data_IF_745467951978
#
_entry.id   IF_745467951978
#
_cell.length_a   1.000
_cell.length_b   1.000
_cell.length_c   1.000
_cell.angle_alpha   90.00
_cell.angle_beta   90.00
_cell.angle_gamma   90.00
#
_symmetry.space_group_name_H-M   'P 1'
#
loop_
_entity.id
_entity.type
_entity.pdbx_description
1 polymer ?
#
# COMPACT_ATOMS: atom_id res chain seq x y z
N UNK A 1 24.67 53.12 -6.25
CA UNK A 1 24.19 52.35 -7.15
C UNK A 1 24.06 50.68 -6.46
N UNK A 2 22.91 49.87 -6.37
CA UNK A 2 22.74 48.44 -5.93
C UNK A 2 22.99 47.62 -7.26
N UNK A 3 23.77 46.50 -7.36
CA UNK A 3 23.35 45.37 -8.24
C UNK A 3 22.19 44.48 -8.00
N UNK A 4 21.44 44.36 -9.08
CA UNK A 4 20.01 43.46 -9.28
C UNK A 4 20.40 42.61 -9.42
N UNK A 5 20.45 41.46 -8.62
CA UNK A 5 20.40 40.24 -8.99
C UNK A 5 19.09 39.59 -9.78
N UNK A 6 19.62 39.45 -10.77
CA UNK A 6 18.53 38.96 -12.08
C UNK A 6 18.68 37.09 -11.61
N UNK A 7 17.71 36.79 -10.78
CA UNK A 7 16.81 35.37 -10.88
C UNK A 7 16.88 35.54 -12.45
N UNK A 8 17.08 33.69 -12.91
CA UNK A 8 16.71 33.35 -14.23
C UNK A 8 15.04 32.91 -13.77
N UNK A 9 14.14 33.96 -13.87
CA UNK A 9 13.03 33.64 -13.89
C UNK A 9 12.89 32.93 -15.22
N UNK A 10 12.37 31.53 -15.35
CA UNK A 10 12.01 31.14 -16.91
C UNK A 10 10.50 31.78 -16.91
N UNK A 11 10.74 32.82 -18.17
CA UNK A 11 9.80 33.38 -18.57
C UNK A 11 8.69 32.38 -19.03
N UNK A 12 7.27 32.17 -18.49
CA UNK A 12 6.71 31.37 -19.02
C UNK A 12 5.96 32.02 -20.41
N UNK A 13 6.77 32.41 -20.80
CA UNK A 13 6.62 33.26 -22.48
C UNK A 13 6.32 32.32 -24.04
N UNK A 14 6.91 30.88 -23.59
CA UNK A 14 6.53 29.96 -24.86
C UNK A 14 5.79 28.52 -24.41
N UNK A 15 4.42 28.55 -24.26
CA UNK A 15 3.87 27.74 -23.84
C UNK A 15 3.67 26.96 -25.76
N UNK A 16 4.66 26.43 -26.14
CA UNK A 16 4.13 25.27 -27.54
C UNK A 16 3.30 24.37 -27.09
N UNK A 17 2.44 24.79 -27.98
CA UNK A 17 1.09 23.77 -27.92
C UNK A 17 1.42 22.42 -27.81
N UNK A 18 1.65 22.00 -26.60
CA UNK A 18 1.87 20.12 -26.24
C UNK A 18 1.01 19.46 -26.84
N UNK A 19 1.53 18.33 -28.23
CA UNK A 19 0.60 18.08 -28.90
C UNK A 19 0.17 16.74 -27.93
N UNK A 20 -1.08 17.01 -27.46
CA UNK A 20 -1.67 15.68 -26.32
C UNK A 20 -1.64 14.54 -26.88
N UNK A 21 -1.73 14.51 -28.27
CA UNK A 21 -2.22 13.14 -28.76
C UNK A 21 -0.90 12.18 -29.07
N UNK A 22 0.18 13.28 -29.27
CA UNK A 22 1.69 13.00 -29.61
C UNK A 22 1.90 12.67 -28.19
N UNK A 23 1.62 12.80 -26.72
CA UNK A 23 2.14 12.29 -25.69
C UNK A 23 1.64 11.57 -25.37
N UNK A 24 0.39 11.51 -25.50
CA UNK A 24 -0.65 10.27 -25.37
C UNK A 24 0.38 8.68 -25.92
N UNK A 25 0.12 8.82 -27.18
CA UNK A 25 0.71 8.12 -27.78
C UNK A 25 1.96 7.72 -27.30
N UNK A 26 3.13 8.19 -27.01
CA UNK A 26 4.58 8.55 -26.41
C UNK A 26 4.33 7.62 -25.08
N UNK A 27 3.48 8.13 -24.26
CA UNK A 27 3.02 7.39 -22.88
C UNK A 27 2.68 5.82 -22.93
N UNK A 28 1.78 5.49 -24.03
CA UNK A 28 1.10 4.22 -24.40
C UNK A 28 2.26 3.67 -24.58
N UNK A 29 3.53 3.97 -25.33
CA UNK A 29 4.77 3.06 -25.87
C UNK A 29 5.53 3.22 -24.60
N UNK A 30 5.94 3.75 -23.63
CA UNK A 30 7.05 3.65 -22.78
C UNK A 30 6.23 2.90 -21.79
N UNK A 31 4.69 2.69 -21.36
CA UNK A 31 4.48 1.88 -20.59
C UNK A 31 4.23 0.46 -21.32
N UNK A 32 4.36 0.11 -22.64
CA UNK A 32 3.76 -1.05 -23.11
C UNK A 32 5.40 -2.00 -23.30
N UNK A 33 6.39 -0.89 -23.24
CA UNK A 33 7.41 -1.52 -23.61
C UNK A 33 7.85 -1.86 -21.92
N UNK A 34 7.56 -0.40 -20.53
CA UNK A 34 7.97 -0.86 -19.44
C UNK A 34 7.49 -2.29 -19.05
N UNK A 35 5.95 -2.54 -19.23
CA UNK A 35 5.10 -4.00 -19.18
C UNK A 35 6.32 -5.10 -19.13
N UNK A 36 6.35 -4.95 -20.70
CA UNK A 36 7.13 -6.10 -21.50
C UNK A 36 9.07 -6.19 -20.65
N UNK A 37 9.04 -5.36 -19.97
CA UNK A 37 10.60 -5.22 -19.34
C UNK A 37 10.20 -6.21 -17.78
N UNK A 38 8.66 -5.71 -17.34
CA UNK A 38 8.69 -6.45 -15.95
C UNK A 38 8.37 -8.11 -16.14
N UNK A 39 7.41 -8.37 -17.30
CA UNK A 39 7.31 -10.03 -17.37
C UNK A 39 8.82 -10.76 -17.88
N UNK A 40 9.67 -9.62 -18.64
CA UNK A 40 10.99 -10.66 -18.82
C UNK A 40 11.74 -10.75 -17.49
N UNK A 41 11.24 -10.07 -16.33
CA UNK A 41 12.54 -10.08 -15.11
C UNK A 41 11.35 -10.87 -13.75
N UNK A 42 10.12 -11.44 -14.42
CA UNK A 42 9.50 -12.21 -13.42
C UNK A 42 9.95 -13.29 -12.54
N UNK A 43 10.22 -13.21 -10.96
CA UNK A 43 10.70 -14.23 -10.15
C UNK A 43 9.14 -15.05 -9.51
N UNK A 44 9.92 -15.95 -9.04
CA UNK A 44 8.74 -17.02 -8.42
C UNK A 44 8.27 -16.57 -7.22
N UNK A 45 8.47 -15.19 -6.60
CA UNK A 45 7.59 -14.49 -5.60
C UNK A 45 6.32 -14.57 -5.67
N UNK A 46 5.26 -15.31 -4.62
CA UNK A 46 3.69 -14.55 -4.80
C UNK A 46 3.39 -13.31 -4.64
N UNK A 47 3.83 -12.56 -3.97
CA UNK A 47 3.67 -11.13 -2.76
C UNK A 47 3.37 -10.42 -4.14
N UNK A 48 2.27 -9.41 -3.67
CA UNK A 48 1.99 -8.40 -4.50
C UNK A 48 2.72 -7.18 -4.47
N UNK A 49 3.78 -7.01 -3.63
CA UNK A 49 4.95 -5.67 -3.67
C UNK A 49 6.14 -6.46 -4.56
N UNK A 50 6.52 -7.43 -4.56
CA UNK A 50 7.88 -8.09 -5.69
C UNK A 50 7.25 -8.90 -6.80
N UNK A 51 6.39 -9.66 -6.20
CA UNK A 51 5.95 -11.10 -7.10
C UNK A 51 4.71 -10.78 -8.09
N UNK A 52 4.39 -11.85 -8.39
CA UNK A 52 3.64 -12.56 -9.49
C UNK A 52 2.00 -11.74 -8.94
N UNK A 53 1.64 -11.60 -7.92
CA UNK A 53 0.49 -11.26 -7.28
C UNK A 53 0.63 -9.78 -7.89
N UNK A 54 1.80 -8.67 -7.70
CA UNK A 54 2.17 -7.23 -8.45
C UNK A 54 2.07 -7.33 -9.85
N UNK A 55 2.54 -8.49 -10.60
CA UNK A 55 2.28 -8.33 -11.57
C UNK A 55 1.19 -8.56 -12.08
N UNK A 56 0.07 -9.17 -11.65
CA UNK A 56 -1.29 -9.81 -12.17
C UNK A 56 -2.13 -8.67 -11.61
N UNK A 57 -1.78 -7.35 -10.65
CA UNK A 57 -2.49 -6.23 -10.16
C UNK A 57 -2.35 -5.24 -11.37
N UNK A 58 -0.45 -5.14 -11.85
CA UNK A 58 -0.27 -4.57 -13.02
C UNK A 58 -1.36 -4.43 -13.89
N UNK A 59 -1.01 -5.93 -14.76
CA UNK A 59 -1.96 -6.27 -16.09
C UNK A 59 -3.46 -5.95 -15.48
N UNK A 60 -3.97 -6.10 -14.40
CA UNK A 60 -5.30 -5.78 -14.10
C UNK A 60 -5.53 -4.09 -13.71
N UNK A 61 -4.59 -3.21 -13.72
CA UNK A 61 -5.04 -2.15 -13.76
C UNK A 61 -5.21 -1.42 -15.44
N UNK A 62 -3.78 -2.25 -16.07
CA UNK A 62 -3.72 -1.98 -17.38
C UNK A 62 -4.82 -2.20 -18.23
N UNK A 63 -5.66 -3.39 -18.17
CA UNK A 63 -6.85 -3.58 -18.62
C UNK A 63 -7.78 -2.27 -18.75
N UNK A 64 -8.04 -1.36 -17.51
CA UNK A 64 -8.80 -0.42 -17.51
C UNK A 64 -8.06 1.10 -18.47
N UNK A 65 -7.66 0.87 -18.64
CA UNK A 65 -6.64 1.97 -19.79
C UNK A 65 -7.24 1.44 -21.38
N UNK A 66 -7.27 0.09 -21.93
CA UNK A 66 -8.34 -0.57 -22.81
C UNK A 66 -7.84 0.61 -23.98
N UNK A 67 -6.44 0.23 -24.50
CA UNK A 67 -6.20 0.89 -25.95
C UNK A 67 -5.80 -0.12 -26.52
N UNK A 68 -5.51 -0.21 -27.57
CA UNK A 68 -5.52 -0.69 -28.93
C UNK A 68 -4.30 -1.49 -28.94
N UNK A 69 -3.07 -0.86 -28.08
CA UNK A 69 -1.46 -2.52 -27.83
C UNK A 69 -2.03 -2.85 -26.44
N UNK A 70 -3.19 -2.42 -25.51
CA UNK A 70 -3.02 -3.42 -24.67
C UNK A 70 -4.80 -3.29 -24.31
N UNK A 71 -4.97 -4.42 -24.79
CA UNK A 71 -6.98 -4.37 -24.74
C UNK A 71 -7.26 -5.16 -23.82
N UNK A 72 -8.19 -5.06 -23.35
CA UNK A 72 -8.44 -5.09 -21.96
C UNK A 72 -8.71 -6.66 -22.09
N UNK A 73 -9.53 -7.90 -22.53
CA UNK A 73 -9.28 -9.15 -22.65
C UNK A 73 -7.77 -9.63 -22.58
N UNK A 74 -6.80 -9.13 -23.15
CA UNK A 74 -5.19 -9.78 -23.21
C UNK A 74 -4.67 -9.33 -21.44
N UNK A 75 -5.02 -8.44 -21.26
CA UNK A 75 -4.58 -7.99 -20.20
C UNK A 75 -4.98 -8.52 -19.21
N UNK A 76 -6.59 -9.08 -18.67
CA UNK A 76 -7.06 -9.69 -17.91
C UNK A 76 -6.41 -11.17 -18.06
N UNK A 77 -6.37 -11.56 -19.05
CA UNK A 77 -5.93 -13.01 -19.22
C UNK A 77 -4.48 -13.39 -18.60
N UNK A 78 -3.58 -12.44 -19.10
CA UNK A 78 -2.47 -12.38 -18.21
C UNK A 78 -2.17 -12.42 -16.82
N UNK A 79 -3.46 -11.11 -16.24
CA UNK A 79 -3.46 -11.10 -14.81
C UNK A 79 -3.98 -12.75 -14.12
N UNK A 80 -5.46 -13.45 -15.21
CA UNK A 80 -5.62 -14.58 -14.81
C UNK A 80 -4.34 -15.95 -14.64
N UNK A 81 -3.58 -15.64 -16.11
CA UNK A 81 -2.43 -16.68 -16.05
C UNK A 81 -1.55 -16.68 -14.86
N UNK A 82 -1.21 -15.03 -14.51
CA UNK A 82 -0.53 -14.93 -13.14
C UNK A 82 -0.73 -15.37 -11.86
N UNK A 83 -2.29 -15.00 -11.60
CA UNK A 83 -3.14 -15.33 -10.27
C UNK A 83 -3.01 -17.02 -10.48
N UNK A 84 -3.54 -17.96 -11.25
CA UNK A 84 -3.19 -19.23 -10.99
C UNK A 84 -2.03 -19.91 -10.99
N UNK A 85 -0.59 -19.32 -11.11
CA UNK A 85 0.46 -19.42 -11.04
C UNK A 85 1.13 -19.87 -9.71
N UNK A 86 0.07 -18.81 -9.01
CA UNK A 86 0.68 -18.38 -7.48
C UNK A 86 0.09 -19.31 -6.49
N UNK A 87 -1.09 -20.05 -7.17
CA UNK A 87 -1.91 -20.85 -6.20
C UNK A 87 -1.08 -21.65 -5.18
N UNK A 88 -0.56 -21.42 -3.97
CA UNK A 88 0.19 -22.63 -3.51
C UNK A 88 -0.51 -22.65 -1.48
N UNK A 89 -0.88 -23.83 -1.54
CA UNK A 89 -1.49 -23.77 -0.12
C UNK A 89 -0.70 -23.28 1.08
N UNK A 90 -0.13 -22.62 1.37
CA UNK A 90 0.78 -21.58 2.24
C UNK A 90 0.17 -21.23 2.90
N UNK A 91 -0.43 -21.31 3.92
CA UNK A 91 -1.11 -21.37 5.12
C UNK A 91 -0.48 -19.88 5.85
N UNK A 92 -1.02 -18.92 6.20
CA UNK A 92 0.22 -17.79 7.16
C UNK A 92 0.46 -18.37 8.44
N UNK A 93 1.60 -18.40 9.02
CA UNK A 93 2.01 -19.64 9.95
C UNK A 93 2.47 -18.26 10.90
N UNK A 94 2.89 -17.02 10.65
CA UNK A 94 2.91 -15.58 11.55
C UNK A 94 2.12 -15.08 12.05
N UNK A 95 1.70 -14.22 12.85
CA UNK A 95 0.66 -13.70 13.85
C UNK A 95 1.02 -11.97 12.84
N UNK A 96 2.58 -11.39 13.04
CA UNK A 96 2.95 -10.27 12.22
C UNK A 96 2.89 -10.10 10.96
N UNK A 97 3.21 -10.97 9.94
CA UNK A 97 3.00 -11.48 8.66
C UNK A 97 1.81 -11.60 7.88
N UNK A 98 0.45 -10.65 7.74
CA UNK A 98 -0.37 -10.80 7.52
C UNK A 98 -1.12 -10.26 6.17
N UNK A 99 0.23 -8.80 5.90
CA UNK A 99 -0.37 -8.07 4.88
C UNK A 99 -0.66 -8.71 3.67
N UNK A 100 -1.71 -7.68 2.85
CA UNK A 100 -2.05 -7.98 1.75
C UNK A 100 -0.23 -7.98 0.64
N UNK A 101 0.66 -7.12 1.05
CA UNK A 101 1.46 -6.48 0.03
C UNK A 101 2.63 -8.05 -0.17
N UNK A 102 2.99 -8.21 1.37
CA UNK A 102 4.10 -9.24 1.41
C UNK A 102 3.60 -10.41 1.86
N UNK A 103 2.69 -10.93 1.77
CA UNK A 103 2.04 -12.35 2.16
C UNK A 103 1.37 -12.79 1.33
N UNK A 104 0.71 -14.70 1.31
CA UNK A 104 -0.34 -15.13 0.36
C UNK A 104 -1.32 -14.42 0.79
N UNK A 105 -1.77 -13.40 1.61
CA UNK A 105 -3.09 -12.55 2.05
C UNK A 105 -3.63 -11.90 0.16
N UNK A 106 -2.67 -11.40 0.25
CA UNK A 106 -2.32 -10.70 -1.33
C UNK A 106 -2.79 -11.15 -2.16
N UNK A 107 -2.24 -11.96 -3.12
CA UNK A 107 -2.89 -13.00 -3.91
C UNK A 107 -3.64 -13.69 -3.68
N UNK A 108 -4.13 -14.08 -2.28
CA UNK A 108 -5.41 -14.90 -2.44
C UNK A 108 -6.59 -13.83 -2.39
N UNK A 109 -6.29 -12.43 -1.70
CA UNK A 109 -7.61 -11.39 -1.89
C UNK A 109 -8.00 -11.05 -3.53
N UNK A 110 -6.92 -11.01 -4.23
CA UNK A 110 -6.99 -11.11 -5.91
C UNK A 110 -7.90 -11.83 -6.48
N UNK A 111 -7.50 -13.13 -5.57
CA UNK A 111 -8.19 -14.25 -6.57
C UNK A 111 -10.00 -14.48 -6.17
N UNK A 112 -10.44 -13.95 -5.01
CA UNK A 112 -11.32 -13.56 -4.45
C UNK A 112 -12.37 -12.62 -5.00
N UNK A 113 -11.61 -11.24 -5.05
CA UNK A 113 -11.97 -10.29 -5.66
C UNK A 113 -12.07 -10.25 -7.03
N UNK A 114 -11.19 -11.15 -8.24
CA UNK A 114 -11.44 -11.51 -9.51
C UNK A 114 -12.83 -12.43 -9.41
N UNK A 115 -12.78 -13.37 -8.92
CA UNK A 115 -13.93 -14.03 -8.66
C UNK A 115 -15.51 -13.91 -8.24
N UNK A 116 -15.39 -12.61 -7.49
CA UNK A 116 -16.76 -11.98 -7.19
C UNK A 116 -17.24 -10.86 -8.26
N UNK A 117 -15.88 -10.52 -8.83
CA UNK A 117 -16.71 -9.57 -10.41
C UNK A 117 -17.02 -10.45 -11.13
N UNK A 118 -16.54 -11.69 -11.39
CA UNK A 118 -16.83 -13.11 -12.70
C UNK A 118 -18.38 -12.62 -12.37
N UNK A 119 -18.45 -13.17 -10.99
CA UNK A 119 -20.07 -13.74 -10.74
C UNK A 119 -20.90 -12.17 -10.55
N UNK A 120 -20.57 -11.18 -10.37
CA UNK A 120 -21.02 -10.27 -10.41
C UNK A 120 -21.87 -9.80 -12.22
N UNK A 121 -20.38 -10.12 -12.66
CA UNK A 121 -20.80 -9.69 -14.38
C UNK A 121 -21.41 -10.41 -14.95
N UNK A 122 -21.17 -11.99 -14.34
CA UNK A 122 -22.10 -13.32 -14.79
C UNK A 122 -23.95 -12.65 -14.74
N UNK A 123 -24.07 -11.89 -14.07
CA UNK A 123 -25.51 -11.84 -13.47
C UNK A 123 -26.29 -10.98 -14.00
N UNK A 124 -25.32 -9.69 -14.84
CA UNK A 124 -26.00 -8.68 -15.18
C UNK A 124 -26.71 -8.78 -16.36
N UNK A 125 -27.80 -8.91 -16.70
CA UNK A 125 -28.67 -9.17 -18.00
C UNK A 125 -28.31 -8.40 -19.41
N UNK A 126 -27.13 -8.30 -19.86
CA UNK A 126 -26.65 -7.65 -21.36
C UNK A 126 -27.05 -8.90 -21.94
N UNK A 127 -27.46 -7.85 -23.29
CA UNK A 127 -28.50 -8.78 -24.16
C UNK A 127 -27.96 -9.07 -25.79
N UNK A 128 -26.13 -9.32 -25.40
CA UNK A 128 -25.53 -8.65 -26.46
C UNK A 128 -23.91 -9.92 -26.80
N UNK A 129 -24.24 -10.86 -26.83
CA UNK A 129 -23.00 -11.71 -27.52
C UNK A 129 -21.75 -12.11 -26.31
N UNK A 130 -22.27 -13.06 -25.70
CA UNK A 130 -21.27 -14.32 -25.50
C UNK A 130 -21.54 -15.42 -24.70
N UNK A 131 -21.68 -16.56 -25.29
CA UNK A 131 -21.40 -18.01 -24.13
C UNK A 131 -21.04 -17.83 -22.93
N UNK A 132 -22.70 -18.14 -22.46
CA UNK A 132 -23.15 -17.82 -20.94
C UNK A 132 -22.42 -18.76 -20.61
N UNK A 133 -21.38 -18.68 -19.43
CA UNK A 133 -21.17 -19.72 -18.52
C UNK A 133 -22.14 -20.20 -18.40
N UNK A 134 -21.79 -22.06 -17.48
CA UNK A 134 -22.74 -22.48 -16.95
C UNK A 134 -22.99 -21.99 -15.87
N UNK A 135 -23.78 -21.66 -14.96
CA UNK A 135 -24.54 -20.85 -13.56
C UNK A 135 -23.65 -21.73 -12.71
N UNK A 136 -22.85 -22.26 -12.45
CA UNK A 136 -21.83 -23.20 -11.42
C UNK A 136 -19.98 -23.16 -12.01
N UNK A 137 -19.87 -22.06 -13.12
CA UNK A 137 -17.81 -22.25 -12.89
C UNK A 137 -18.09 -21.21 -12.69
N UNK A 138 -16.89 -20.85 -11.55
CA UNK A 138 -16.22 -19.88 -10.96
C UNK A 138 -15.08 -20.27 -11.83
N UNK A 139 -14.18 -18.23 -11.80
CA UNK A 139 -13.37 -18.11 -12.68
C UNK A 139 -12.03 -18.95 -12.21
N UNK A 140 -11.70 -18.96 -10.79
CA UNK A 140 -11.02 -19.84 -10.42
C UNK A 140 -11.53 -21.32 -9.79
N UNK A 141 -11.08 -22.55 -9.60
CA UNK A 141 -12.13 -23.33 -9.11
C UNK A 141 -12.28 -23.50 -7.29
N UNK A 142 -13.66 -24.34 -7.39
CA UNK A 142 -14.03 -23.78 -6.06
C UNK A 142 -13.51 -24.14 -5.08
N UNK A 143 -11.61 -25.03 -5.09
CA UNK A 143 -10.91 -25.23 -4.41
C UNK A 143 -10.11 -24.14 -4.40
N UNK A 144 -10.22 -23.86 -5.11
CA UNK A 144 -8.78 -22.79 -5.31
C UNK A 144 -9.37 -21.35 -4.47
N UNK A 145 -10.61 -20.93 -4.36
CA UNK A 145 -10.99 -19.78 -3.88
C UNK A 145 -11.27 -20.27 -2.06
N UNK A 146 -11.76 -21.44 -2.06
CA UNK A 146 -11.67 -21.94 -0.77
C UNK A 146 -10.44 -22.35 -0.22
N UNK A 147 -9.74 -22.21 -0.65
CA UNK A 147 -7.70 -22.02 0.11
C UNK A 147 -8.00 -20.71 -0.13
N UNK A 148 -8.17 -19.68 -0.96
CA UNK A 148 -8.14 -18.62 -0.44
C UNK A 148 -9.04 -17.65 0.29
N UNK A 149 -9.75 -18.46 0.70
CA UNK A 149 -10.66 -17.97 2.32
C UNK A 149 -9.96 -18.42 3.43
N UNK A 150 -9.85 -20.09 3.11
CA UNK A 150 -8.74 -20.00 4.52
C UNK A 150 -7.27 -19.21 5.27
N UNK A 151 -6.64 -19.00 3.65
CA UNK A 151 -5.83 -17.85 3.95
C UNK A 151 -6.18 -16.73 4.98
N UNK A 152 -7.35 -16.42 4.62
CA UNK A 152 -8.03 -14.37 5.01
C UNK A 152 -7.86 -15.40 6.67
N UNK A 153 -8.93 -16.43 6.77
CA UNK A 153 -9.45 -16.83 7.53
C UNK A 153 -8.35 -16.71 9.02
N UNK A 154 -7.42 -17.85 8.43
CA UNK A 154 -6.64 -18.01 9.27
C UNK A 154 -5.33 -16.99 9.63
N UNK A 155 -4.97 -15.65 8.64
CA UNK A 155 -5.03 -14.64 8.73
C UNK A 155 -5.41 -13.74 9.73
N UNK A 156 -6.75 -13.44 9.87
CA UNK A 156 -7.76 -13.00 10.92
C UNK A 156 -7.91 -13.71 12.80
N UNK A 157 -7.31 -15.06 12.31
CA UNK A 157 -7.51 -16.23 13.55
C UNK A 157 -5.91 -15.74 14.26
N UNK A 158 -5.13 -15.61 13.75
CA UNK A 158 -3.83 -15.24 13.96
C UNK A 158 -3.38 -13.57 14.69
N UNK A 159 -4.01 -12.68 13.65
CA UNK A 159 -4.03 -11.32 14.21
C UNK A 159 -4.42 -11.30 15.67
N UNK A 160 -6.14 -12.34 16.03
CA UNK A 160 -6.59 -11.76 17.47
C UNK A 160 -6.03 -12.37 18.57
N UNK A 161 -4.66 -13.86 18.01
CA UNK A 161 -4.46 -14.40 19.18
C UNK A 161 -3.28 -13.81 20.26
N UNK A 162 -2.47 -12.99 19.51
CA UNK A 162 -1.72 -12.15 20.32
C UNK A 162 -1.71 -12.02 21.57
N UNK A 163 -1.89 -12.59 22.45
CA UNK A 163 -2.00 -12.36 24.00
C UNK A 163 -0.69 -12.59 24.93
N UNK A 164 0.71 -12.06 24.45
CA UNK A 164 1.30 -13.33 25.09
C UNK A 164 2.60 -11.54 25.21
N UNK A 165 2.91 -11.43 26.55
CA UNK A 165 3.94 -11.09 27.19
C UNK A 165 5.35 -10.17 26.83
N UNK A 166 5.29 -10.11 25.43
CA UNK A 166 6.35 -9.22 24.29
C UNK A 166 5.54 -8.13 24.17
N UNK A 167 6.37 -6.84 24.08
CA UNK A 167 5.79 -5.38 23.44
C UNK A 167 5.49 -5.98 21.95
N UNK A 168 4.24 -5.32 22.15
CA UNK A 168 3.75 -5.37 20.48
C UNK A 168 4.57 -4.41 19.84
N UNK A 169 6.15 -5.41 19.22
CA UNK A 169 6.90 -4.29 18.44
C UNK A 169 6.66 -4.24 17.13
N UNK A 170 5.98 -4.98 16.21
CA UNK A 170 6.09 -5.72 14.95
C UNK A 170 3.92 -5.38 14.90
N UNK A 171 4.58 -5.33 13.17
CA UNK A 171 3.12 -6.19 12.56
C UNK A 171 1.71 -5.72 12.67
N UNK A 172 1.67 -4.28 12.76
CA UNK A 172 0.80 -3.17 12.91
C UNK A 172 0.74 -2.49 11.14
N UNK A 173 1.97 -2.74 10.42
CA UNK A 173 1.97 -1.71 9.38
C UNK A 173 1.40 -2.04 8.10
N UNK A 174 1.30 -1.55 6.93
CA UNK A 174 1.01 -1.69 5.84
C UNK A 174 1.55 -2.72 4.84
N UNK A 175 2.77 -2.59 5.04
CA UNK A 175 3.66 -3.75 4.13
C UNK A 175 3.64 -5.37 4.57
N UNK A 176 3.70 -5.54 5.51
CA UNK A 176 3.74 -7.11 6.34
C UNK A 176 2.49 -6.87 7.18
N UNK A 177 2.06 -5.97 8.28
CA UNK A 177 1.05 -5.96 9.33
C UNK A 177 -0.45 -6.28 8.55
N UNK A 178 -1.11 -5.92 10.41
CA UNK A 178 -2.57 -5.94 10.23
C UNK A 178 -3.27 -4.87 9.37
N UNK A 179 -2.38 -3.58 9.21
CA UNK A 179 -3.11 -2.79 8.33
C UNK A 179 -3.50 -3.33 6.99
N UNK A 180 -2.29 -4.14 6.61
CA UNK A 180 -2.11 -4.68 5.36
C UNK A 180 -3.29 -5.75 5.13
N UNK A 181 -3.55 -6.62 5.81
CA UNK A 181 -5.01 -7.19 6.17
C UNK A 181 -6.46 -6.64 6.33
N UNK A 182 -6.03 -5.53 6.92
CA UNK A 182 -6.82 -4.81 6.98
C UNK A 182 -7.64 -4.29 5.53
N UNK A 183 -6.61 -3.82 4.99
CA UNK A 183 -6.51 -2.81 3.75
C UNK A 183 -7.75 -4.55 2.94
N UNK A 184 -6.75 -5.64 3.16
CA UNK A 184 -7.62 -7.31 1.84
C UNK A 184 -9.31 -6.81 2.42
N UNK A 185 -9.41 -7.06 3.70
CA UNK A 185 -10.92 -6.99 4.31
C UNK A 185 -12.11 -6.33 3.43
N UNK A 186 -11.10 -5.05 3.84
CA UNK A 186 -11.88 -3.63 3.30
C UNK A 186 -12.09 -3.61 1.94
N UNK A 187 -11.03 -4.04 1.06
CA UNK A 187 -11.51 -3.76 -0.85
C UNK A 187 -12.70 -5.08 -1.27
N UNK A 188 -12.43 -6.28 -0.04
CA UNK A 188 -13.28 -7.39 -0.47
C UNK A 188 -14.67 -7.31 0.02
N UNK A 189 -14.94 -6.38 0.86
CA UNK A 189 -16.28 -5.87 1.53
C UNK A 189 -16.82 -4.88 0.56
N UNK A 190 -16.06 -3.91 0.00
CA UNK A 190 -16.83 -3.20 -1.11
C UNK A 190 -17.34 -3.80 -2.21
N UNK A 191 -16.24 -4.62 -2.80
CA UNK A 191 -16.88 -5.26 -3.90
C UNK A 191 -18.22 -6.39 -3.88
N UNK A 192 -18.20 -6.64 -2.44
CA UNK A 192 -19.63 -7.24 -1.73
C UNK A 192 -20.75 -5.97 -2.05
N UNK A 193 -20.54 -4.70 -2.18
CA UNK A 193 -21.46 -3.49 -2.04
C UNK A 193 -21.90 -3.34 -2.93
N UNK A 194 -20.65 -3.82 -4.03
CA UNK A 194 -21.53 -3.45 -5.80
C UNK A 194 -21.95 -4.80 -6.38
N UNK A 195 -22.84 -5.67 -5.76
CA UNK A 195 -23.90 -6.23 -5.84
C UNK A 195 -25.30 -5.91 -5.02
N UNK A 196 -25.86 -5.55 -6.65
CA UNK A 196 -27.79 -5.02 -6.50
C UNK A 196 -28.25 -5.37 -5.22
N UNK A 197 -27.62 -7.03 -5.02
CA UNK A 197 -28.73 -8.01 -3.77
C UNK A 197 -27.89 -8.94 -3.47
N UNK A 198 -27.80 -9.49 -2.26
CA UNK A 198 -27.68 -10.28 -1.72
C UNK A 198 -27.69 -11.89 -2.45
N UNK A 199 -26.19 -12.64 -2.89
CA UNK A 199 -26.45 -14.15 -3.53
C UNK A 199 -26.14 -14.91 -2.54
N UNK A 200 -27.34 -16.01 -3.39
CA UNK A 200 -26.96 -17.40 -2.56
C UNK A 200 -25.59 -18.16 -2.76
N UNK A 201 -24.81 -17.58 -3.68
CA UNK A 201 -23.54 -18.03 -4.11
C UNK A 201 -22.80 -18.39 -2.91
N UNK A 202 -21.83 -19.73 -2.95
CA UNK A 202 -20.62 -19.91 -1.94
C UNK A 202 -20.07 -18.86 -1.63
N UNK A 203 -19.20 -18.52 -2.87
CA UNK A 203 -18.04 -17.62 -2.67
C UNK A 203 -18.64 -16.47 -2.10
N UNK A 204 -19.68 -15.99 -2.32
CA UNK A 204 -20.08 -14.62 -1.93
C UNK A 204 -20.53 -14.94 -0.42
N UNK A 205 -21.42 -15.54 0.41
CA UNK A 205 -21.81 -15.81 1.71
C UNK A 205 -20.28 -16.46 2.02
N UNK A 206 -19.02 -17.04 1.70
CA UNK A 206 -18.07 -17.24 2.46
C UNK A 206 -16.96 -16.03 2.54
N UNK A 207 -17.25 -14.73 1.34
CA UNK A 207 -16.44 -13.84 1.66
C UNK A 207 -17.61 -12.67 2.58
N UNK A 208 -18.80 -12.93 2.39
CA UNK A 208 -19.40 -12.51 3.18
C UNK A 208 -19.45 -12.32 4.67
N UNK A 209 -19.15 -13.68 5.36
CA UNK A 209 -18.83 -13.63 6.46
C UNK A 209 -17.39 -13.87 6.88
N UNK A 210 -16.11 -13.61 5.88
CA UNK A 210 -15.21 -13.04 6.20
C UNK A 210 -14.87 -11.75 6.24
N UNK A 211 -15.79 -10.54 5.88
CA UNK A 211 -15.32 -8.98 5.99
C UNK A 211 -17.05 -8.69 6.71
N UNK A 212 -17.53 -9.59 7.98
CA UNK A 212 -18.68 -9.33 8.65
C UNK A 212 -18.00 -8.12 9.43
N UNK A 213 -19.10 -7.38 10.35
CA UNK A 213 -19.16 -6.62 11.03
C UNK A 213 -17.97 -6.89 12.22
N UNK A 214 -18.38 -7.97 12.65
CA UNK A 214 -17.67 -8.50 14.26
C UNK A 214 -16.45 -8.94 13.82
N UNK A 215 -15.88 -9.74 12.65
CA UNK A 215 -14.48 -9.82 12.10
C UNK A 215 -13.63 -8.47 12.33
N UNK A 216 -14.42 -7.50 11.38
CA UNK A 216 -13.85 -6.34 10.76
C UNK A 216 -13.41 -5.32 12.78
N UNK A 217 -14.70 -5.33 13.26
CA UNK A 217 -14.04 -4.46 14.50
C UNK A 217 -13.39 -5.29 15.88
N UNK A 218 -13.17 -6.43 15.27
CA UNK A 218 -12.29 -7.04 15.83
C UNK A 218 -10.55 -6.94 15.71
N UNK A 219 -10.69 -6.80 14.35
CA UNK A 219 -9.24 -6.16 13.95
C UNK A 219 -8.92 -5.02 13.88
N UNK A 220 -9.83 -4.24 13.46
CA UNK A 220 -9.76 -2.56 14.17
C UNK A 220 -9.72 -2.17 15.41
N UNK A 221 -9.87 -3.03 16.69
CA UNK A 221 -9.93 -2.72 18.12
C UNK A 221 -8.44 -3.11 18.24
N UNK A 222 -8.15 -4.71 17.44
CA UNK A 222 -6.47 -4.67 18.10
C UNK A 222 -5.57 -3.66 17.54
N UNK A 223 -5.92 -3.96 16.84
CA UNK A 223 -4.30 -2.26 15.80
C UNK A 223 -4.72 -0.67 16.78
N UNK A 224 -6.01 -0.48 17.10
CA UNK A 224 -5.97 0.56 18.16
C UNK A 224 -5.73 0.14 19.32
N UNK A 225 -5.58 -1.32 20.13
CA UNK A 225 -5.37 -1.36 21.52
C UNK A 225 -4.06 -1.66 21.22
N UNK A 226 -3.43 -1.90 20.17
CA UNK A 226 -1.86 -1.83 19.88
C UNK A 226 -0.72 -0.38 19.92
N UNK A 227 -1.87 0.25 18.94
CA UNK A 227 -1.22 1.83 19.22
C UNK A 227 -1.51 1.99 20.40
N UNK A 228 -2.37 2.47 21.28
CA UNK A 228 -2.62 2.88 22.51
C UNK A 228 -1.16 2.21 23.40
N UNK A 229 -0.92 0.50 23.23
CA UNK A 229 0.03 0.32 23.92
C UNK A 229 1.92 1.00 23.25
N UNK A 230 1.63 0.71 22.20
CA UNK A 230 3.00 1.71 21.52
C UNK A 230 3.17 3.20 22.08
N UNK A 231 1.58 3.97 22.24
CA UNK A 231 1.72 5.42 22.57
C UNK A 231 2.43 5.83 23.88
N UNK A 232 2.17 4.44 25.01
CA UNK A 232 2.53 4.58 26.28
C UNK A 232 3.70 4.22 26.49
N UNK A 233 4.76 3.04 25.44
CA UNK A 233 5.86 2.61 25.73
C UNK A 233 6.76 3.74 24.74
N UNK A 234 6.43 4.47 23.93
CA UNK A 234 6.63 5.69 23.31
C UNK A 234 7.29 7.09 24.39
N UNK A 235 5.75 7.11 24.95
CA UNK A 235 5.52 8.30 26.04
C UNK A 235 6.60 8.44 27.45
N UNK A 236 7.16 6.87 27.59
CA UNK A 236 8.25 6.85 28.55
C UNK A 236 10.06 7.30 27.69
N UNK A 237 9.80 7.17 26.42
CA UNK A 237 11.40 7.55 26.48
C UNK A 237 11.65 9.11 25.76
N UNK A 238 10.26 9.81 26.14
CA UNK A 238 10.29 11.31 25.95
C UNK A 238 11.12 12.10 26.87
N UNK A 239 11.29 13.49 26.50
CA UNK A 239 12.13 13.98 27.79
C UNK A 239 10.99 14.87 28.32
N UNK A 240 11.15 15.06 29.53
CA UNK A 240 10.21 16.09 30.18
C UNK A 240 9.43 17.45 29.43
N UNK A 241 8.70 17.25 29.26
CA UNK A 241 7.66 18.42 28.30
C UNK A 241 7.53 18.14 26.87
N UNK A 242 7.82 17.03 26.68
CA UNK A 242 7.79 16.50 25.29
C UNK A 242 6.05 15.71 25.26
N UNK A 243 5.26 15.47 24.39
CA UNK A 243 4.10 14.95 23.91
C UNK A 243 4.10 13.88 23.11
N UNK A 244 3.33 12.72 23.33
CA UNK A 244 3.36 11.70 22.23
C UNK A 244 1.79 11.54 22.12
N UNK A 245 1.97 10.92 20.68
CA UNK A 245 0.27 10.95 20.19
C UNK A 245 -0.75 9.75 21.04
N UNK A 246 -1.55 9.82 21.03
CA UNK A 246 -2.97 9.31 21.51
C UNK A 246 -2.82 7.21 21.26
N UNK A 247 -1.78 7.10 19.50
CA UNK A 247 -1.64 6.21 18.76
C UNK A 247 -0.23 6.25 18.80
N UNK A 248 0.49 5.15 18.51
CA UNK A 248 1.94 4.86 17.91
C UNK A 248 2.54 3.29 17.57
N UNK A 249 2.62 3.34 16.61
CA UNK A 249 3.11 1.65 16.29
C UNK A 249 4.28 1.62 15.99
N UNK A 250 5.22 1.18 16.89
CA UNK A 250 6.84 0.57 16.46
C UNK A 250 6.72 -0.62 15.19
N UNK A 251 7.91 -0.30 14.48
CA UNK A 251 8.43 -1.56 13.55
C UNK A 251 9.89 -1.35 13.56
N UNK A 252 10.52 -2.56 13.93
CA UNK A 252 11.81 -3.07 13.74
C UNK A 252 12.52 -1.93 14.62
N UNK A 253 11.83 -1.88 16.23
CA UNK A 253 12.67 -1.09 17.28
C UNK A 253 12.10 0.68 16.70
N UNK A 254 11.66 1.16 15.39
CA UNK A 254 11.75 1.88 14.88
C UNK A 254 10.32 2.69 15.19
N UNK A 255 9.93 4.13 15.09
CA UNK A 255 8.74 5.03 15.22
C UNK A 255 8.26 5.36 13.73
N UNK A 256 8.06 4.28 12.73
CA UNK A 256 7.91 5.33 11.32
C UNK A 256 6.88 5.92 10.93
N UNK A 257 6.67 7.07 10.68
CA UNK A 257 5.75 8.00 10.10
C UNK A 257 4.97 8.00 8.63
N UNK A 258 5.91 7.21 7.89
CA UNK A 258 5.34 7.30 6.19
C UNK A 258 4.27 6.22 6.43
N UNK A 259 4.03 5.98 4.70
CA UNK A 259 2.66 5.30 4.69
C UNK A 259 3.26 3.36 4.59
N UNK A 260 4.29 3.50 4.74
CA UNK A 260 4.47 1.74 4.07
C UNK A 260 4.70 1.32 5.77
N UNK A 261 5.70 1.92 6.47
CA UNK A 261 5.87 1.08 8.02
C UNK A 261 5.27 1.81 9.25
N UNK A 262 4.45 3.20 9.01
CA UNK A 262 4.54 4.25 10.07
C UNK A 262 2.58 4.77 9.76
N UNK A 263 2.84 5.91 10.60
CA UNK A 263 1.65 6.13 11.11
C UNK A 263 0.16 6.55 10.52
N UNK A 264 1.00 7.37 8.95
CA UNK A 264 0.26 7.64 8.12
C UNK A 264 -0.63 6.70 7.29
N UNK A 265 0.06 5.49 7.24
CA UNK A 265 -0.51 4.11 6.42
C UNK A 265 -1.19 3.83 7.15
N UNK A 266 -0.84 3.51 8.56
CA UNK A 266 -1.94 2.65 9.53
C UNK A 266 -3.06 3.56 9.57
N UNK A 267 -2.85 4.67 9.82
CA UNK A 267 -4.30 5.89 10.26
C UNK A 267 -5.48 5.87 8.81
N UNK A 268 -4.52 5.69 7.61
CA UNK A 268 -5.04 5.70 6.63
C UNK A 268 -5.94 4.50 5.99
N UNK A 269 -5.50 3.50 6.55
CA UNK A 269 -6.80 2.56 6.62
C UNK A 269 -7.71 2.15 7.64
N UNK A 270 -7.36 2.76 8.97
CA UNK A 270 -8.25 2.96 9.95
C UNK A 270 -9.46 3.90 9.28
N UNK A 271 -9.11 4.89 8.84
CA UNK A 271 -10.11 5.83 8.89
C UNK A 271 -10.59 5.62 7.39
N UNK A 272 -10.50 3.89 6.83
CA UNK A 272 -11.31 3.49 5.72
C UNK A 272 -12.36 2.75 5.78
N UNK A 273 -12.54 2.71 7.24
CA UNK A 273 -13.56 1.39 7.66
C UNK A 273 -14.75 2.02 7.79
N UNK A 274 -15.88 1.19 7.66
CA UNK A 274 -17.05 2.01 8.02
C UNK A 274 -17.37 3.05 9.44
N UNK A 275 -18.36 3.54 8.95
CA UNK A 275 -18.22 4.79 10.24
C UNK A 275 -18.39 4.39 11.65
N UNK A 276 -19.23 3.15 11.41
CA UNK A 276 -20.38 2.74 12.65
C UNK A 276 -19.37 1.60 13.36
N UNK A 277 -18.21 1.34 12.66
CA UNK A 277 -16.81 0.80 13.07
C UNK A 277 -16.31 1.50 13.81
N UNK A 278 -15.22 2.40 13.12
CA UNK A 278 -14.38 3.20 13.00
C UNK A 278 -14.63 4.65 14.28
N UNK A 279 -16.02 5.43 14.22
CA UNK A 279 -16.44 6.24 15.00
C UNK A 279 -15.93 6.75 16.58
N UNK A 280 -16.07 4.84 17.40
CA UNK A 280 -15.39 4.62 19.00
C UNK A 280 -14.06 4.87 18.44
N UNK A 281 -13.26 5.16 18.02
CA UNK A 281 -12.05 4.97 18.09
C UNK A 281 -11.60 6.55 17.48
N UNK A 282 -12.14 7.52 17.30
CA UNK A 282 -12.19 8.93 17.07
C UNK A 282 -11.10 9.76 17.95
N UNK A 283 -11.86 9.62 18.98
CA UNK A 283 -11.00 10.16 20.27
C UNK A 283 -9.63 9.75 20.54
N UNK A 284 -9.00 8.60 19.79
CA UNK A 284 -7.94 8.22 19.79
C UNK A 284 -7.26 8.88 18.24
N UNK A 285 -7.72 8.86 17.57
CA UNK A 285 -7.60 9.11 16.13
C UNK A 285 -7.36 10.31 15.80
N UNK A 286 -8.10 11.44 16.67
CA UNK A 286 -7.80 12.87 16.04
C UNK A 286 -6.42 13.34 16.80
N UNK A 287 -6.43 13.13 17.77
CA UNK A 287 -5.32 13.80 18.83
C UNK A 287 -3.60 12.88 18.29
N UNK A 288 -4.27 11.87 17.77
CA UNK A 288 -2.44 11.54 16.72
C UNK A 288 -2.74 12.08 15.37
N UNK A 289 -3.43 12.67 14.75
CA UNK A 289 -3.48 13.21 13.05
C UNK A 289 -2.99 14.53 13.41
N UNK A 290 -3.36 15.28 14.97
CA UNK A 290 -3.06 16.57 14.81
C UNK A 290 -1.36 16.44 15.41
N UNK A 291 -1.19 15.44 15.83
CA UNK A 291 0.42 15.24 16.52
C UNK A 291 0.87 15.21 15.34
N UNK A 292 0.63 14.28 14.26
CA UNK A 292 1.28 13.94 13.02
C UNK A 292 1.47 15.25 12.21
N UNK A 293 0.66 16.44 11.97
CA UNK A 293 0.86 17.75 11.24
C UNK A 293 1.61 18.56 12.28
N UNK A 294 1.95 18.63 13.77
CA UNK A 294 2.71 19.34 14.19
C UNK A 294 4.38 18.12 13.82
N UNK A 295 4.56 17.12 13.22
CA UNK A 295 5.80 16.97 12.92
C UNK A 295 6.09 17.39 11.30
N UNK A 296 5.69 18.25 10.45
CA UNK A 296 5.39 18.54 9.57
C UNK A 296 6.68 20.18 9.49
N UNK A 297 7.53 19.59 8.44
CA UNK A 297 8.36 20.72 8.52
C UNK A 297 8.12 21.80 7.85
N UNK A 298 8.81 23.20 7.70
CA UNK A 298 8.42 23.79 6.90
C UNK A 298 8.62 23.84 4.99
N UNK A 299 8.79 23.33 5.29
CA UNK A 299 8.98 22.85 3.40
C UNK A 299 7.78 21.94 2.81
N UNK A 300 6.97 21.41 4.17
CA UNK A 300 5.67 20.56 4.37
C UNK A 300 6.04 18.88 4.38
N UNK A 301 7.54 18.65 4.28
CA UNK A 301 7.81 17.37 4.65
C UNK A 301 8.09 16.30 6.18
N UNK A 302 7.64 15.42 5.68
CA UNK A 302 7.81 14.92 7.69
C UNK A 302 8.82 14.08 7.92
N UNK A 303 9.57 13.98 8.78
CA UNK A 303 10.58 12.72 8.91
C UNK A 303 10.37 11.37 8.75
N UNK A 304 10.35 10.72 8.43
CA UNK A 304 10.37 9.29 8.09
C UNK A 304 10.50 8.29 9.24
N UNK A 305 11.30 8.93 10.16
CA UNK A 305 11.09 8.04 11.77
C UNK A 305 10.93 9.22 12.49
N UNK A 306 10.29 8.97 13.85
CA UNK A 306 10.03 10.09 14.82
C UNK A 306 11.55 10.08 15.59
N UNK A 307 11.92 11.20 15.82
CA UNK A 307 13.11 12.04 16.07
C UNK A 307 13.26 11.39 17.30
N UNK A 308 14.48 11.30 17.81
CA UNK A 308 14.70 10.41 19.57
C UNK A 308 14.30 11.89 20.28
N UNK A 309 15.03 13.20 20.05
CA UNK A 309 14.59 14.36 20.60
C UNK A 309 14.13 15.51 19.79
N UNK A 310 13.07 15.92 20.00
CA UNK A 310 12.83 17.08 19.31
C UNK A 310 13.21 18.30 20.27
N UNK A 311 14.57 18.31 20.35
CA UNK A 311 15.30 19.62 20.03
C UNK A 311 14.70 19.99 18.43
N UNK A 312 13.81 21.76 19.10
CA UNK A 312 13.48 22.70 18.24
C UNK A 312 14.85 23.44 17.39
N UNK A 313 15.69 22.55 16.88
CA UNK A 313 16.05 23.72 15.98
C UNK A 313 16.00 23.41 15.06
N UNK A 314 15.87 24.84 14.18
CA UNK A 314 15.18 25.11 13.13
C UNK A 314 15.78 24.89 11.65
N UNK A 315 16.97 23.60 11.37
CA UNK A 315 18.29 23.92 10.85
C UNK A 315 18.51 22.90 10.36
N UNK A 316 17.55 21.17 10.55
CA UNK A 316 17.67 20.55 9.71
C UNK A 316 17.32 20.31 8.51
N UNK A 317 18.07 20.33 7.82
CA UNK A 317 17.67 19.84 5.57
C UNK A 317 17.67 18.21 5.97
N UNK A 318 16.33 18.29 5.68
CA UNK A 318 15.73 16.50 5.61
C UNK A 318 16.26 16.37 4.26
N UNK A 319 17.84 15.25 4.37
CA UNK A 319 18.10 14.69 2.77
C UNK A 319 17.11 13.56 2.43
N UNK A 320 15.72 13.43 3.20
CA UNK A 320 15.42 12.15 2.60
C UNK A 320 13.58 12.55 2.26
N UNK A 321 13.65 12.60 1.48
CA UNK A 321 12.22 13.33 0.03
C UNK A 321 11.79 11.84 -0.13
N UNK A 322 11.30 11.06 1.08
CA UNK A 322 10.33 9.78 1.16
C UNK A 322 9.16 10.17 1.27
N UNK A 323 8.34 10.11 0.11
CA UNK A 323 6.67 10.80 -0.17
C UNK A 323 5.84 10.24 1.16
N UNK A 324 5.64 10.65 1.94
CA UNK A 324 4.77 10.63 2.86
C UNK A 324 2.80 9.81 2.25
N UNK A 325 2.87 10.23 0.88
CA UNK A 325 1.78 9.38 0.41
C UNK A 325 1.79 8.63 -0.63
N UNK A 326 2.14 7.40 -0.38
CA UNK A 326 1.49 6.04 -1.40
C UNK A 326 0.05 6.45 -1.42
N UNK A 327 -0.50 6.56 -2.40
CA UNK A 327 -1.77 6.83 -2.60
C UNK A 327 -2.53 5.54 -2.50
N UNK A 328 -3.07 4.81 -1.60
CA UNK A 328 -3.66 3.72 -1.70
C UNK A 328 -4.79 3.85 -2.82
N UNK A 329 -5.66 3.35 -3.93
CA UNK A 329 -6.79 3.88 -5.11
C UNK A 329 -7.56 3.60 -3.95
N UNK A 330 -8.70 4.97 -4.28
CA UNK A 330 -9.79 5.31 -3.64
C UNK A 330 -10.38 4.21 -4.19
N UNK A 331 -11.02 3.47 -2.63
CA UNK A 331 -11.83 2.35 -2.43
C UNK A 331 -12.82 2.63 -3.86
N UNK A 332 -13.23 3.58 -4.38
CA UNK A 332 -14.57 3.78 -5.75
C UNK A 332 -14.03 3.92 -6.75
N UNK A 333 -12.36 3.78 -6.90
CA UNK A 333 -12.06 3.50 -8.57
C UNK A 333 -11.52 2.63 -8.70
N UNK A 334 -10.80 1.92 -9.79
CA UNK A 334 -9.88 0.27 -10.27
C UNK A 334 -8.62 1.36 -9.40
N UNK A 335 -7.44 0.42 -9.33
CA UNK A 335 -6.43 0.69 -8.62
C UNK A 335 -5.47 1.30 -9.12
N UNK A 336 -5.53 2.32 -9.41
CA UNK A 336 -4.77 3.14 -10.65
C UNK A 336 -3.77 3.98 -9.90
N UNK A 337 -2.97 4.07 -9.11
CA UNK A 337 -1.86 4.06 -8.40
C UNK A 337 -1.06 3.45 -7.57
N UNK A 338 0.39 3.45 -8.12
CA UNK A 338 1.66 2.61 -8.00
C UNK A 338 2.00 3.44 -7.02
N UNK A 339 2.51 2.44 -5.41
CA UNK A 339 3.60 2.88 -4.48
C UNK A 339 4.76 2.78 -4.89
N UNK A 340 5.39 4.10 -4.93
CA UNK A 340 6.97 4.24 -5.15
C UNK A 340 7.55 4.39 -3.82
N UNK A 341 8.17 3.65 -3.75
CA UNK A 341 9.25 3.78 -2.29
C UNK A 341 10.43 4.13 -3.07
N UNK A 342 11.57 5.19 -3.14
CA UNK A 342 12.86 4.77 -3.52
C UNK A 342 13.76 4.12 -1.74
N UNK A 343 13.86 3.21 -2.06
CA UNK A 343 15.32 2.76 -0.67
C UNK A 343 16.17 3.70 -0.94
N UNK A 344 17.29 4.58 0.11
CA UNK A 344 18.16 4.74 0.31
C UNK A 344 18.61 3.80 1.03
N UNK A 345 19.73 3.16 0.53
CA UNK A 345 20.63 2.12 0.94
C UNK A 345 21.26 3.33 2.57
N UNK A 346 21.02 2.96 3.61
CA UNK A 346 21.67 3.82 4.62
C UNK A 346 22.90 2.25 4.79
N UNK A 347 24.30 3.30 4.50
CA UNK A 347 25.37 2.68 4.92
C UNK A 347 25.84 2.40 5.90
N UNK A 348 26.29 2.07 6.95
CA UNK A 348 26.15 1.79 8.60
C UNK A 348 27.84 2.09 8.76
N UNK A 349 27.93 3.70 8.34
CA UNK A 349 29.39 3.72 9.28
C UNK A 349 29.80 3.45 10.75
N UNK A 350 30.98 2.47 10.54
CA UNK A 350 31.71 2.09 11.34
C UNK A 350 31.36 2.84 12.85
N UNK A 351 31.46 2.45 13.80
CA UNK A 351 31.89 2.81 15.15
C UNK A 351 31.62 1.59 16.28
N UNK A 352 32.46 0.85 16.72
CA UNK A 352 33.33 0.46 17.86
C UNK A 352 32.66 -1.31 18.18
N UNK A 353 33.03 -2.34 18.32
CA UNK A 353 32.94 -3.71 18.36
C UNK A 353 33.35 -4.38 20.22
N UNK A 354 32.30 -4.41 21.01
CA UNK A 354 32.43 -5.24 22.09
C UNK A 354 30.87 -5.84 22.64
N UNK A 355 30.60 -6.96 23.05
CA UNK A 355 29.60 -7.49 23.59
C UNK A 355 28.24 -7.68 22.67
N UNK A 356 28.90 -9.08 22.32
CA UNK A 356 27.48 -9.84 22.88
C UNK A 356 28.01 -11.33 22.14
N UNK A 357 28.92 -12.42 23.02
CA UNK A 357 29.18 -14.11 22.73
C UNK A 357 27.72 -14.60 22.88
N UNK A 358 27.37 -15.63 21.65
CA UNK A 358 27.03 -16.88 21.76
C UNK A 358 26.40 -17.40 20.58
N UNK A 359 26.40 -18.63 20.06
CA UNK A 359 25.64 -19.00 19.28
C UNK A 359 26.33 -19.81 18.08
N UNK A 360 27.78 -20.62 18.12
CA UNK A 360 28.37 -21.34 16.83
C UNK A 360 27.23 -22.23 16.20
N UNK A 361 26.99 -22.25 14.71
CA UNK A 361 27.00 -23.30 13.89
C UNK A 361 27.68 -23.54 13.16
N UNK A 362 28.67 -24.95 12.70
CA UNK A 362 29.69 -24.79 11.85
C UNK A 362 29.45 -24.87 10.16
N UNK A 363 31.05 -24.49 9.82
CA UNK A 363 31.65 -24.80 8.49
C UNK A 363 31.53 -26.25 7.92
N UNK A 364 30.88 -26.27 6.83
CA UNK A 364 31.89 -27.11 5.48
C UNK A 364 32.00 -26.66 4.29
N UNK A 365 32.85 -26.26 3.86
CA UNK A 365 33.15 -26.19 2.29
C UNK A 365 32.67 -27.68 1.81
N UNK A 366 33.30 -26.64 0.51
CA UNK A 366 33.86 -27.41 -1.23
C UNK A 366 33.36 -26.70 -2.28
N UNK A 367 34.84 -26.16 -2.95
CA UNK A 367 34.55 -25.50 -4.19
C UNK A 367 35.82 -26.47 -4.84
N UNK A 368 35.67 -26.62 -5.97
CA UNK A 368 36.69 -25.55 -6.84
C UNK A 368 35.83 -25.86 -8.85
N UNK A 369 36.59 -25.54 -9.52
CA UNK A 369 37.28 -24.53 -9.82
C UNK A 369 37.29 -23.55 -11.41
N UNK A 370 37.60 -22.40 -11.92
CA UNK A 370 37.15 -21.98 -13.06
C UNK A 370 36.99 -21.28 -14.28
N UNK A 371 36.65 -20.46 -14.63
CA UNK A 371 37.21 -19.81 -15.83
C UNK A 371 37.06 -18.59 -15.92
N UNK A 372 38.29 -17.54 -16.21
CA UNK A 372 38.19 -16.30 -16.42
C UNK A 372 38.10 -15.82 -18.03
N UNK A 373 37.32 -14.41 -17.55
CA UNK A 373 37.52 -13.44 -19.04
C UNK A 373 37.48 -12.06 -18.55
N UNK A 374 38.78 -11.32 -18.94
CA UNK A 374 39.04 -9.83 -18.71
C UNK A 374 38.37 -8.77 -19.42
N UNK A 375 37.66 -7.52 -19.16
CA UNK A 375 37.74 -6.19 -19.65
C UNK A 375 36.75 -6.29 -21.06
N UNK A 376 36.41 -5.17 -21.23
CA UNK A 376 36.58 -3.41 -20.38
C UNK A 376 35.38 -2.85 -20.38
N UNK A 377 35.72 -1.44 -19.55
CA UNK A 377 34.94 -0.80 -19.08
C UNK A 377 33.99 0.74 -20.12
N UNK A 378 32.71 0.83 -20.23
CA UNK A 378 33.00 2.27 -20.84
C UNK A 378 31.89 2.53 -20.06
N UNK A 379 31.99 4.16 -19.74
CA UNK A 379 31.80 5.38 -19.26
C UNK A 379 30.45 5.38 -19.88
N UNK A 380 29.02 5.70 -19.46
CA UNK A 380 28.31 6.33 -19.79
C UNK A 380 26.99 7.29 -18.72
N UNK A 381 27.39 8.60 -19.40
CA UNK A 381 26.95 9.90 -18.30
C UNK A 381 25.37 9.85 -17.92
N UNK A 382 24.63 10.31 -16.76
CA UNK A 382 23.43 10.45 -15.46
C UNK A 382 23.04 11.27 -16.41
N UNK A 383 22.19 11.28 -17.33
CA UNK A 383 20.75 12.46 -17.28
C UNK A 383 19.54 12.37 -16.44
N UNK A 384 19.61 12.86 -15.84
CA UNK A 384 18.46 13.06 -14.77
C UNK A 384 17.67 14.21 -15.36
N UNK A 385 16.35 12.96 -15.77
CA UNK A 385 15.08 13.51 -16.67
C UNK A 385 14.05 13.72 -15.59
N UNK A 386 13.68 14.80 -14.68
CA UNK A 386 12.48 15.22 -13.93
C UNK A 386 11.28 15.46 -14.63
N UNK A 387 10.20 14.72 -15.16
CA UNK A 387 9.03 14.44 -15.38
C UNK A 387 7.91 15.36 -14.58
N UNK A 388 7.26 16.90 -14.58
CA UNK A 388 6.41 16.88 -14.27
C UNK A 388 5.03 15.88 -14.71
N UNK A 389 4.05 15.33 -13.37
CA UNK A 389 2.81 14.96 -13.76
C UNK A 389 1.50 15.77 -13.94
N UNK A 390 1.27 15.95 -14.68
CA UNK A 390 -0.44 16.60 -14.62
C UNK A 390 -1.71 15.47 -14.13
N UNK A 391 -2.32 15.96 -13.22
CA UNK A 391 -3.87 15.24 -12.93
C UNK A 391 -5.03 15.26 -13.66
N UNK A 392 -5.86 14.89 -13.66
CA UNK A 392 -7.28 14.75 -14.19
C UNK A 392 -8.23 14.76 -12.83
N UNK A 393 -8.72 16.31 -13.02
CA UNK A 393 -10.02 15.61 -11.94
C UNK A 393 -11.44 15.03 -12.19
N UNK A 394 -11.48 14.50 -10.75
CA UNK A 394 -12.92 13.78 -10.61
C UNK A 394 -13.64 13.67 -8.95
N UNK A 395 -15.17 14.03 -8.85
CA UNK A 395 -15.84 14.74 -8.64
C UNK A 395 -15.72 14.66 -6.94
N UNK A 396 -16.27 14.99 -5.98
CA UNK A 396 -16.31 15.18 -4.34
C UNK A 396 -17.35 14.05 -3.90
N UNK A 397 -16.65 13.28 -3.41
CA UNK A 397 -17.83 12.43 -2.27
C UNK A 397 -18.22 13.09 -1.01
N UNK A 398 -19.79 13.01 -1.05
CA UNK A 398 -20.35 13.96 -0.07
C UNK A 398 -20.31 12.64 1.24
N UNK A 399 -19.40 13.35 1.78
CA UNK A 399 -19.29 12.85 3.75
C UNK A 399 -20.89 13.71 4.26
N UNK A 400 -22.10 13.16 4.62
CA UNK A 400 -22.94 13.38 5.25
C UNK A 400 -23.11 12.78 6.67
N UNK A 401 -23.00 13.68 7.54
CA UNK A 401 -23.20 13.25 9.44
C UNK A 401 -21.56 12.90 10.07
N UNK A 402 -21.30 14.12 10.27
CA UNK A 402 -20.42 14.35 11.60
C UNK A 402 -20.44 15.70 11.87
N UNK A 403 -20.10 16.01 13.16
CA UNK A 403 -20.12 17.58 13.30
C UNK A 403 -19.01 18.32 13.11
N UNK A 404 -19.55 19.95 11.98
CA UNK A 404 -19.55 20.73 11.67
C UNK A 404 -17.35 20.86 11.55
N UNK A 405 -17.23 20.93 12.60
CA UNK A 405 -15.96 21.53 12.75
C UNK A 405 -14.29 20.26 12.78
N UNK A 406 -14.87 19.50 12.94
CA UNK A 406 -14.19 17.72 12.46
C UNK A 406 -14.54 17.58 10.92
N UNK A 407 -15.35 17.79 10.57
CA UNK A 407 -15.51 17.60 8.70
C UNK A 407 -14.52 18.78 8.36
N UNK A 408 -14.31 19.68 8.99
CA UNK A 408 -13.24 20.58 8.06
C UNK A 408 -11.80 20.29 8.68
N UNK A 409 -11.45 19.90 9.15
CA UNK A 409 -10.23 19.57 9.64
C UNK A 409 -9.37 18.39 8.70
N UNK A 410 -10.81 17.38 8.85
CA UNK A 410 -10.01 16.03 8.01
C UNK A 410 -10.68 16.31 6.16
N UNK A 411 -11.75 17.28 6.02
CA UNK A 411 -11.93 17.84 4.59
C UNK A 411 -10.69 19.43 4.47
N UNK A 412 -9.88 19.93 4.96
CA UNK A 412 -8.98 20.86 4.89
C UNK A 412 -7.34 19.39 4.63
N UNK A 413 -7.11 18.82 5.24
CA UNK A 413 -6.22 17.38 5.45
C UNK A 413 -6.80 17.21 4.05
N UNK A 414 -7.75 16.33 3.37
CA UNK A 414 -8.06 16.05 2.23
C UNK A 414 -8.42 16.74 1.18
N UNK A 415 -8.35 18.08 1.19
CA UNK A 415 -8.71 19.72 0.03
C UNK A 415 -7.47 20.03 -0.07
N UNK A 416 -6.13 20.14 1.05
CA UNK A 416 -4.73 20.22 0.98
C UNK A 416 -3.90 19.00 -0.38
N UNK A 417 -4.93 17.74 -0.38
CA UNK A 417 -4.87 16.77 -1.43
C UNK A 417 -4.86 17.28 -2.82
N UNK A 418 -5.70 18.42 -2.88
CA UNK A 418 -6.35 19.15 -4.10
C UNK A 418 -5.90 20.23 -4.53
N UNK A 419 -5.25 21.08 -3.99
CA UNK A 419 -5.04 22.50 -3.92
C UNK A 419 -3.57 23.11 -4.20
N UNK A 420 -2.74 21.91 -4.89
CA UNK A 420 -1.40 22.60 -5.66
C UNK A 420 -1.17 23.04 -6.81
N UNK A 421 -2.64 24.12 -6.89
CA UNK A 421 -2.53 24.82 -7.82
C UNK A 421 -2.96 26.08 -7.99
N UNK A 422 -2.61 26.74 -7.20
CA UNK A 422 -2.31 28.68 -7.35
C UNK A 422 -1.32 29.02 -7.15
#
# INVERSE_FOLDING_TARGET
MRPTHNTPYIGISERSSVDLSKAKHRIIDALVQSVARVERHTGNNPSVYTGLGGIALMHWNMAALNSYSLSFGDQMSAADRHLCSIVNDVLPTSESKSSFLLTSVGPATLILLRNLRYLRDSRSPSPIHHRHPHHHETLFSRATWEDCVAILEKALHLSAQEHGITPPENGCDVLDGRAGLLYSILILREELTRFSSPSSDSLFRAVQFLVSDTRLQALVDDIVRRGEIGAVSYARTLAVGEQAPTLMWPWDGQRYIGAAHGLAGILQILVSCPLHIIERHFARIYPTVDWLILLQDREGNWPAVVPRHATPSRDHSSDTIQGIWTRFPPINNPPSTFISTQHSVCDPREDDPRSYSSGRFGISTWVPAERRGFMPRSTLAHSKTTGRILTFTSPPIQLTLAPAHSQSCLRDILRKQYTWQS
#
